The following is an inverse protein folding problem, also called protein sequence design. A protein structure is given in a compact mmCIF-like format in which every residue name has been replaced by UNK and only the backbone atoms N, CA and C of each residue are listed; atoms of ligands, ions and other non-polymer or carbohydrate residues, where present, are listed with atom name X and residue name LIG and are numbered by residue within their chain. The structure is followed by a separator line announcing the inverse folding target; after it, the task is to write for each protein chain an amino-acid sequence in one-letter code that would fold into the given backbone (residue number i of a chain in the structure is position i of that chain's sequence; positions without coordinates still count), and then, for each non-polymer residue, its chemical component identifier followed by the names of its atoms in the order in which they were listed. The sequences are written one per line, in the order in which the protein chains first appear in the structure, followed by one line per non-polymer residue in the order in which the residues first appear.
data_IF_921648651364
#
_entry.id   IF_921648651364
#
_cell.length_a   1.000
_cell.length_b   1.000
_cell.length_c   1.000
_cell.angle_alpha   90.00
_cell.angle_beta   90.00
_cell.angle_gamma   90.00
#
_symmetry.space_group_name_H-M   'P 1'
#
loop_
_entity.id
_entity.type
_entity.pdbx_description
1 polymer ?
#
# COMPACT_ATOMS: atom_id res chain seq x y z
N UNK A 1 57.82 7.40 12.15
CA UNK A 1 57.12 7.41 11.58
C UNK A 1 56.26 6.49 11.62
N UNK A 2 54.83 6.97 12.22
CA UNK A 2 53.97 5.99 13.15
C UNK A 2 53.23 6.14 12.00
N UNK A 3 52.08 5.52 11.18
CA UNK A 3 51.30 5.43 10.63
C UNK A 3 50.26 5.11 11.30
N UNK A 4 49.19 6.24 10.69
CA UNK A 4 48.38 5.48 11.06
C UNK A 4 47.05 5.02 10.72
N UNK A 5 46.41 3.99 11.54
CA UNK A 5 45.17 3.41 10.73
C UNK A 5 44.29 3.53 10.99
N UNK A 6 43.57 4.67 10.93
CA UNK A 6 42.33 4.63 11.08
C UNK A 6 41.12 3.62 10.17
N UNK A 7 40.58 2.65 10.94
CA UNK A 7 39.62 2.13 10.12
C UNK A 7 38.27 2.53 10.38
N UNK A 8 38.08 3.00 9.26
CA UNK A 8 36.98 3.59 9.51
C UNK A 8 35.63 2.67 9.17
N UNK A 9 35.30 1.81 9.81
CA UNK A 9 34.07 0.84 10.12
C UNK A 9 32.42 2.00 10.15
N UNK A 10 32.42 2.00 8.81
CA UNK A 10 31.07 3.03 8.96
C UNK A 10 30.49 1.39 9.02
N UNK A 11 29.58 0.91 9.40
CA UNK A 11 28.46 -0.38 9.12
C UNK A 11 27.51 0.92 9.05
N UNK A 12 27.02 0.62 7.61
CA UNK A 12 25.89 1.11 7.00
C UNK A 12 25.11 -0.37 7.00
N UNK A 13 24.52 -0.99 8.04
CA UNK A 13 23.73 -1.87 8.37
C UNK A 13 22.04 -1.24 8.84
N UNK A 14 21.83 -0.69 7.45
CA UNK A 14 20.52 -0.52 6.93
C UNK A 14 19.52 -1.81 6.62
N UNK A 15 19.77 -2.73 7.11
CA UNK A 15 19.17 -3.72 7.22
C UNK A 15 17.49 -3.39 7.83
N UNK A 16 16.59 -3.53 6.98
CA UNK A 16 15.02 -3.60 7.06
C UNK A 16 14.38 -2.27 7.51
N UNK A 17 14.15 -1.63 6.98
CA UNK A 17 12.90 -0.25 6.75
C UNK A 17 12.07 -1.60 5.82
N UNK A 18 11.75 -2.72 5.84
CA UNK A 18 10.48 -3.14 5.34
C UNK A 18 9.60 -2.22 6.18
N UNK A 19 9.06 -1.16 5.51
CA UNK A 19 8.19 0.26 5.57
C UNK A 19 6.93 -0.60 5.29
N UNK A 20 6.54 -1.19 6.48
CA UNK A 20 5.33 -1.74 6.97
C UNK A 20 4.59 -0.28 6.51
N UNK A 21 3.01 -0.80 5.68
CA UNK A 21 1.78 -0.06 6.03
C UNK A 21 1.25 0.16 7.41
N UNK A 22 0.23 1.29 7.46
CA UNK A 22 0.06 1.64 8.78
C UNK A 22 -1.28 0.42 9.18
N UNK A 23 -1.20 -0.42 10.62
CA UNK A 23 -1.33 -1.41 11.22
C UNK A 23 -2.67 -1.57 10.75
N UNK A 24 -3.69 -0.34 10.26
CA UNK A 24 -5.34 -0.32 10.01
C UNK A 24 -5.26 -0.79 8.84
N UNK A 25 -3.69 -0.62 7.57
CA UNK A 25 -4.79 -0.90 6.19
C UNK A 25 -4.55 -2.40 5.64
N UNK A 26 -4.07 -3.20 6.94
CA UNK A 26 -4.07 -4.59 6.67
C UNK A 26 -5.44 -5.50 6.47
N UNK A 27 -6.18 -4.84 7.51
CA UNK A 27 -7.66 -6.03 7.60
C UNK A 27 -8.46 -5.19 6.55
N UNK A 28 -8.67 -3.70 6.57
CA UNK A 28 -8.76 -3.18 5.30
C UNK A 28 -8.87 -3.51 3.92
N UNK A 29 -7.89 -3.82 3.56
CA UNK A 29 -7.32 -4.33 2.38
C UNK A 29 -7.95 -5.69 2.02
N UNK A 30 -7.82 -6.63 3.10
CA UNK A 30 -8.21 -8.37 2.90
C UNK A 30 -9.87 -7.73 3.03
N UNK A 31 -10.59 -6.97 3.87
CA UNK A 31 -12.23 -6.65 3.46
C UNK A 31 -12.15 -6.10 2.67
N UNK A 32 -11.63 -5.30 1.73
CA UNK A 32 -11.43 -4.97 -0.07
C UNK A 32 -11.91 -5.97 -0.18
N UNK A 33 -10.48 -6.63 -0.77
CA UNK A 33 -10.38 -7.87 -1.16
C UNK A 33 -11.74 -8.74 -1.78
N UNK A 34 -12.24 -9.19 -0.15
CA UNK A 34 -13.58 -10.01 -0.44
C UNK A 34 -14.98 -9.20 -0.87
N UNK A 35 -14.98 -8.12 -0.37
CA UNK A 35 -15.76 -7.31 -1.52
C UNK A 35 -15.84 -7.64 -2.72
N UNK A 36 -14.62 -7.13 -3.03
CA UNK A 36 -14.55 -7.43 -4.42
C UNK A 36 -15.11 -8.90 -4.98
N UNK A 37 -14.97 -10.07 -4.65
CA UNK A 37 -15.39 -11.45 -5.10
C UNK A 37 -16.83 -11.06 -5.32
N UNK A 38 -17.43 -10.25 -4.53
CA UNK A 38 -19.36 -10.04 -5.21
C UNK A 38 -19.86 -9.53 -5.67
N UNK A 39 -18.59 -8.40 -5.52
CA UNK A 39 -18.89 -7.56 -6.51
C UNK A 39 -19.10 -7.44 -8.64
N UNK A 40 -20.24 -7.47 -8.47
CA UNK A 40 -20.71 -8.27 -10.09
C UNK A 40 -20.14 -7.36 -11.58
N UNK A 41 -20.26 -5.91 -10.88
CA UNK A 41 -19.67 -4.78 -11.91
C UNK A 41 -18.37 -4.61 -12.59
N UNK A 42 -17.64 -5.58 -12.16
CA UNK A 42 -16.06 -5.75 -11.97
C UNK A 42 -15.40 -5.26 -11.31
N UNK A 43 -13.73 -5.11 -11.62
CA UNK A 43 -12.76 -5.56 -10.72
C UNK A 43 -12.14 -3.78 -10.26
N UNK A 44 -13.39 -3.39 -10.41
CA UNK A 44 -12.81 -1.73 -10.12
C UNK A 44 -13.95 -0.91 -9.79
N UNK A 45 -14.01 -0.15 -8.62
CA UNK A 45 -14.87 0.84 -8.28
C UNK A 45 -14.32 2.40 -8.57
N UNK A 46 -15.23 3.90 -8.43
CA UNK A 46 -14.83 4.81 -8.67
C UNK A 46 -15.46 5.80 -7.90
N UNK A 47 -14.91 6.88 -7.44
CA UNK A 47 -15.41 8.00 -6.57
C UNK A 47 -14.81 9.47 -6.81
N UNK A 48 -15.48 10.04 -7.84
CA UNK A 48 -14.77 10.79 -8.12
C UNK A 48 -13.66 11.00 -9.50
N UNK A 49 -12.51 11.63 -9.10
CA UNK A 49 -11.01 10.93 -9.68
C UNK A 49 -10.14 9.86 -9.03
N UNK A 50 -10.66 9.43 -8.26
CA UNK A 50 -10.33 8.34 -7.69
C UNK A 50 -11.17 6.96 -7.79
N UNK A 51 -9.97 5.89 -8.37
CA UNK A 51 -10.55 4.25 -8.07
C UNK A 51 -9.46 3.73 -7.91
N UNK A 52 -10.21 2.69 -7.51
CA UNK A 52 -10.06 1.44 -6.23
C UNK A 52 -10.15 0.21 -7.10
N UNK A 53 -8.66 -0.70 -7.83
CA UNK A 53 -9.15 -1.80 -8.21
C UNK A 53 -8.50 -3.30 -7.66
N UNK A 54 -8.83 -4.13 -7.49
CA UNK A 54 -8.49 -5.51 -7.17
C UNK A 54 -7.71 -6.19 -8.34
N UNK A 55 -6.67 -6.32 -8.62
CA UNK A 55 -6.03 -6.94 -10.04
C UNK A 55 -5.93 -8.01 -9.42
N UNK A 56 -5.88 -8.78 -8.18
CA UNK A 56 -6.04 -10.33 -7.77
C UNK A 56 -6.05 -9.88 -5.93
N UNK A 57 -6.39 -11.59 -5.88
CA UNK A 57 -5.91 -11.49 -4.30
C UNK A 57 -4.91 -10.79 -3.34
N UNK A 58 -3.89 -10.76 -4.03
CA UNK A 58 -2.66 -10.49 -3.88
C UNK A 58 -1.99 -9.01 -4.21
N UNK A 59 -3.07 -8.15 -5.14
CA UNK A 59 -2.56 -7.38 -5.82
C UNK A 59 -3.50 -5.86 -5.56
N UNK A 60 -3.27 -5.01 -4.98
CA UNK A 60 -4.75 -3.51 -5.15
C UNK A 60 -3.92 -2.72 -5.85
N UNK A 61 -4.90 -1.80 -6.65
CA UNK A 61 -4.18 -0.37 -7.09
C UNK A 61 -5.08 0.76 -6.80
N UNK A 62 -4.77 1.65 -6.58
CA UNK A 62 -5.64 2.86 -5.98
C UNK A 62 -5.26 3.86 -6.93
N UNK A 63 -5.51 4.30 -7.73
CA UNK A 63 -4.94 5.39 -8.71
C UNK A 63 -6.00 6.90 -8.47
N UNK A 64 -5.20 8.32 -7.84
CA UNK A 64 -5.96 9.39 -7.00
C UNK A 64 -5.20 10.46 -8.14
N UNK A 65 -5.64 11.60 -7.75
CA UNK A 65 -5.12 13.21 -8.40
C UNK A 65 -4.42 13.40 -7.16
N UNK A 66 -3.11 13.61 -7.50
CA UNK A 66 -2.44 14.24 -5.83
C UNK A 66 -1.70 15.53 -6.91
N UNK A 67 -1.14 16.42 -6.28
CA UNK A 67 -0.79 18.02 -6.85
C UNK A 67 -0.90 18.11 -8.60
N UNK A 68 -2.06 17.86 -8.65
CA UNK A 68 -2.44 17.54 -10.33
C UNK A 68 -2.29 16.91 -11.48
N UNK A 69 -1.08 15.86 -10.72
CA UNK A 69 -0.81 14.70 -11.13
C UNK A 69 -1.41 13.34 -11.40
N UNK A 70 -2.12 12.73 -12.01
CA UNK A 70 -2.46 10.98 -11.40
C UNK A 70 -1.37 10.13 -11.37
N UNK A 71 -1.40 9.76 -9.82
CA UNK A 71 -0.71 8.70 -9.07
C UNK A 71 -1.33 7.20 -9.29
N UNK A 72 -0.87 6.41 -9.43
CA UNK A 72 -0.87 5.35 -9.50
C UNK A 72 -0.29 4.27 -8.21
N UNK A 73 -0.79 4.23 -7.26
CA UNK A 73 -0.24 3.45 -6.11
C UNK A 73 -0.86 2.06 -6.33
N UNK A 74 0.43 1.18 -5.72
CA UNK A 74 0.46 -0.47 -6.18
C UNK A 74 0.74 -1.19 -4.59
N UNK A 75 -0.75 -1.66 -3.56
CA UNK A 75 -0.22 -2.18 -2.93
C UNK A 75 -0.13 -3.89 -3.13
N UNK A 76 0.94 -4.80 -2.51
CA UNK A 76 0.86 -5.89 -2.87
C UNK A 76 1.33 -7.19 -1.25
N UNK A 77 0.23 -8.02 -1.61
CA UNK A 77 0.47 -9.05 -0.09
C UNK A 77 2.50 -9.66 -0.43
N UNK A 78 3.21 -9.73 0.38
CA UNK A 78 4.60 -10.43 0.85
C UNK A 78 4.06 -11.16 1.91
N UNK A 79 5.13 -12.59 2.10
CA UNK A 79 5.54 -13.10 3.07
C UNK A 79 6.76 -12.67 4.26
N UNK A 80 6.49 -12.98 5.13
CA UNK A 80 7.62 -12.44 6.17
C UNK A 80 8.63 -14.12 6.63
N UNK A 81 9.33 -13.49 7.96
CA UNK A 81 10.25 -15.05 7.66
C UNK A 81 9.49 -16.19 8.14
N UNK A 82 8.08 -15.80 8.74
CA UNK A 82 7.40 -16.92 9.37
C UNK A 82 6.57 -17.10 8.38
N UNK A 83 6.01 -16.70 7.39
CA UNK A 83 5.80 -17.49 6.08
C UNK A 83 4.20 -16.49 6.23
N UNK A 84 4.22 -15.69 7.07
CA UNK A 84 2.50 -14.94 7.68
C UNK A 84 2.31 -14.09 6.46
N UNK A 85 1.54 -13.90 5.41
CA UNK A 85 1.28 -12.84 4.66
C UNK A 85 1.23 -11.59 5.08
N UNK A 86 1.20 -10.30 4.66
CA UNK A 86 0.96 -9.13 4.55
C UNK A 86 1.13 -8.29 3.70
N UNK A 87 0.43 -7.18 3.70
CA UNK A 87 -0.09 -5.99 3.12
C UNK A 87 1.44 -5.14 3.01
N UNK A 88 1.89 -5.08 1.51
CA UNK A 88 3.32 -3.91 1.65
C UNK A 88 3.20 -3.36 0.09
N UNK A 89 3.41 -1.45 0.06
CA UNK A 89 3.78 -1.05 -0.81
C UNK A 89 4.54 -1.67 -1.81
N UNK A 90 4.52 -1.29 -3.21
CA UNK A 90 4.72 -2.25 -3.93
C UNK A 90 5.86 -1.53 -5.03
N UNK A 91 6.14 0.00 -4.46
CA UNK A 91 6.95 0.73 -5.08
C UNK A 91 7.31 2.21 -4.57
N UNK A 92 8.32 2.58 -5.10
CA UNK A 92 9.12 3.93 -4.29
C UNK A 92 7.92 4.72 -4.20
N UNK A 93 6.79 4.85 -5.03
CA UNK A 93 5.99 5.84 -5.13
C UNK A 93 4.99 5.51 -4.31
N UNK A 94 4.46 4.48 -4.01
CA UNK A 94 3.47 3.88 -3.30
C UNK A 94 4.22 4.49 -1.61
N UNK A 95 5.58 3.78 -1.43
CA UNK A 95 6.47 4.51 -0.34
C UNK A 95 6.21 5.53 0.10
N UNK A 96 6.24 6.20 -0.72
CA UNK A 96 7.09 8.08 -0.39
C UNK A 96 5.10 8.43 -0.05
N UNK A 97 4.28 8.24 -1.01
CA UNK A 97 2.82 8.82 -0.53
C UNK A 97 2.23 7.79 0.68
N UNK A 98 2.97 6.53 1.25
CA UNK A 98 2.47 6.05 2.40
C UNK A 98 2.93 6.73 3.50
N UNK A 99 4.33 7.08 3.60
CA UNK A 99 5.30 8.19 4.61
C UNK A 99 5.04 9.45 4.52
N UNK A 100 4.80 10.42 3.47
CA UNK A 100 4.70 11.65 3.60
C UNK A 100 3.50 12.19 3.93
N UNK A 101 2.43 11.19 3.60
CA UNK A 101 0.96 11.61 3.39
C UNK A 101 -0.24 10.35 3.39
N UNK A 102 0.19 9.66 4.45
CA UNK A 102 -0.56 9.09 5.20
C UNK A 102 -1.69 9.14 5.88
N UNK A 103 -2.12 10.81 6.32
CA UNK A 103 -3.40 10.81 6.89
C UNK A 103 -4.80 10.65 5.80
N UNK A 104 -4.24 11.95 4.27
CA UNK A 104 -4.63 12.10 3.36
C UNK A 104 -5.17 10.75 2.66
N UNK A 105 -4.21 9.70 2.73
CA UNK A 105 -4.19 8.42 2.16
C UNK A 105 -5.32 7.10 2.84
N UNK A 106 -5.04 7.10 3.61
CA UNK A 106 -6.20 6.61 4.88
C UNK A 106 -7.59 7.20 4.92
N UNK A 107 -7.72 8.65 4.56
CA UNK A 107 -9.08 9.42 4.82
C UNK A 107 -9.56 8.20 2.81
N UNK A 108 -9.08 8.45 2.13
CA UNK A 108 -9.01 8.45 0.77
C UNK A 108 -9.51 6.40 1.23
N UNK A 109 -8.55 5.60 1.49
CA UNK A 109 -8.59 4.22 1.62
C UNK A 109 -10.11 3.66 2.30
N UNK A 110 -10.19 4.33 3.45
CA UNK A 110 -11.12 4.44 4.42
C UNK A 110 -12.68 4.44 3.24
N UNK A 111 -12.70 6.00 2.75
CA UNK A 111 -13.66 6.24 0.97
C UNK A 111 -13.64 4.75 0.45
N UNK A 112 -12.85 4.03 -0.24
CA UNK A 112 -12.74 2.94 -0.94
C UNK A 112 -13.51 2.09 -0.43
N UNK A 113 -12.66 1.77 0.86
CA UNK A 113 -13.51 1.01 1.31
C UNK A 113 -14.97 0.76 1.63
N UNK A 114 -15.43 1.53 2.23
CA UNK A 114 -17.04 1.99 2.70
C UNK A 114 -17.92 1.56 1.01
N UNK A 115 -17.02 2.23 -0.13
CA UNK A 115 -17.66 2.59 -1.17
C UNK A 115 -17.87 0.70 -1.58
N UNK A 116 -16.49 -0.04 -1.95
CA UNK A 116 -16.45 -1.44 -2.20
C UNK A 116 -17.21 -2.30 -0.83
N UNK A 117 -17.43 -2.15 0.28
CA UNK A 117 -18.16 -2.72 0.89
C UNK A 117 -20.11 -2.40 0.90
N UNK A 118 -20.33 -1.13 0.47
CA UNK A 118 -21.50 -0.40 0.00
C UNK A 118 -22.08 -1.18 -1.62
N UNK A 119 -20.73 -1.49 -2.51
CA UNK A 119 -21.24 -2.18 -3.72
C UNK A 119 -20.73 -4.04 -3.87
N UNK A 120 -20.30 -4.51 -2.69
CA UNK A 120 -20.53 -5.94 -2.60
C UNK A 120 -21.62 -6.41 -2.26
N UNK A 121 -22.93 -5.53 -1.64
CA UNK A 121 -23.94 -5.64 -1.12
C UNK A 121 -25.47 -5.21 -2.44
N UNK A 122 -25.07 -4.84 -3.16
CA UNK A 122 -25.79 -4.28 -4.39
C UNK A 122 -25.93 -5.42 -5.17
#
# INVERSE_FOLDING_TARGET
MKTLLTLGLIFFASHMFGQYLPESYQPMFNEIVTNFETITSGNSINEGSTSLRVINENRIVLRLEHKRKVKNLTFVTKRDEENKQYWAPANDLTIDMVNKYEKDLTKILISMHKLSEKKSKE
#
